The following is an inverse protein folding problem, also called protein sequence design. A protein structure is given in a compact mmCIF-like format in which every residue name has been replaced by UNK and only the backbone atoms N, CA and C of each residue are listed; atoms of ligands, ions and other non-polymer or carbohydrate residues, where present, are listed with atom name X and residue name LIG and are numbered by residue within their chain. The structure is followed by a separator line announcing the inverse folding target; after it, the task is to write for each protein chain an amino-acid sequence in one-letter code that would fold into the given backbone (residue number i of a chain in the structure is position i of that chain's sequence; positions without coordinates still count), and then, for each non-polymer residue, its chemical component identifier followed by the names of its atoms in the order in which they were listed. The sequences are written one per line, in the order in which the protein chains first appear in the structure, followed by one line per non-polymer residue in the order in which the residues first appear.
data_IF_379449591623
#
_entry.id   IF_379449591623
#
_cell.length_a   1.000
_cell.length_b   1.000
_cell.length_c   1.000
_cell.angle_alpha   90.00
_cell.angle_beta   90.00
_cell.angle_gamma   90.00
#
_symmetry.space_group_name_H-M   'P 1'
#
loop_
_entity.id
_entity.type
_entity.pdbx_description
1 polymer ?
#
# COMPACT_ATOMS: atom_id res chain seq x y z
N UNK A 1 59.26 -3.99 -21.28
CA UNK A 1 59.43 -5.34 -20.34
C UNK A 1 59.57 -5.17 -18.95
N UNK A 2 58.52 -5.87 -18.83
CA UNK A 2 57.97 -7.16 -18.11
C UNK A 2 59.30 -7.27 -17.29
N UNK A 3 58.98 -7.43 -15.33
CA UNK A 3 59.73 -8.52 -15.09
C UNK A 3 59.04 -8.55 -13.49
N UNK A 4 57.46 -9.37 -13.17
CA UNK A 4 57.99 -10.74 -12.64
C UNK A 4 57.55 -10.29 -11.55
N UNK A 5 56.84 -10.89 -10.31
CA UNK A 5 56.89 -11.40 -8.80
C UNK A 5 57.62 -11.91 -7.85
N UNK A 6 57.49 -11.31 -6.88
CA UNK A 6 57.10 -12.61 -5.82
C UNK A 6 58.17 -13.24 -4.81
N UNK A 7 57.99 -13.05 -3.80
CA UNK A 7 57.96 -14.23 -2.47
C UNK A 7 58.45 -13.72 -1.00
N UNK A 8 58.08 -13.70 -0.51
CA UNK A 8 57.10 -14.58 0.43
C UNK A 8 56.98 -14.17 2.08
N UNK A 9 55.50 -14.23 2.50
CA UNK A 9 55.52 -13.93 3.96
C UNK A 9 56.01 -13.77 5.23
N UNK A 10 55.44 -12.98 5.73
CA UNK A 10 55.19 -13.67 7.13
C UNK A 10 53.55 -14.00 7.46
N UNK A 11 53.55 -15.29 7.61
CA UNK A 11 53.12 -16.20 8.70
C UNK A 11 52.00 -15.34 10.12
N UNK A 12 50.99 -15.63 10.19
CA UNK A 12 50.21 -16.11 11.63
C UNK A 12 49.06 -15.40 11.77
N UNK A 13 47.69 -15.65 11.62
CA UNK A 13 46.65 -15.51 12.91
C UNK A 13 46.13 -14.36 13.05
N UNK A 14 44.84 -14.26 12.69
CA UNK A 14 43.51 -14.83 13.00
C UNK A 14 42.34 -14.77 11.85
N UNK A 15 41.91 -16.29 11.41
CA UNK A 15 41.30 -16.37 12.00
C UNK A 15 39.75 -16.14 11.28
N UNK A 16 39.25 -16.87 10.67
CA UNK A 16 37.17 -17.02 9.62
C UNK A 16 36.82 -15.67 10.32
N UNK A 17 36.42 -15.42 8.74
CA UNK A 17 34.71 -15.39 8.23
C UNK A 17 35.12 -15.45 6.67
N UNK A 18 35.54 -16.43 6.11
CA UNK A 18 35.00 -17.01 4.85
C UNK A 18 34.29 -18.03 4.33
N UNK A 19 32.64 -17.91 4.38
CA UNK A 19 32.01 -18.61 3.75
C UNK A 19 31.31 -17.50 3.00
N UNK A 20 31.67 -17.71 1.85
CA UNK A 20 31.13 -17.58 0.72
C UNK A 20 29.60 -17.84 0.20
N UNK A 21 28.51 -16.97 0.00
CA UNK A 21 27.04 -17.10 -0.64
C UNK A 21 26.71 -16.34 -1.65
N UNK A 22 27.22 -16.38 -2.99
CA UNK A 22 26.40 -15.74 -4.30
C UNK A 22 24.99 -16.32 -3.95
N UNK A 23 23.93 -15.33 -4.23
CA UNK A 23 23.01 -15.66 -5.17
C UNK A 23 21.71 -14.76 -4.42
N UNK A 24 21.41 -13.64 -5.88
CA UNK A 24 20.04 -13.36 -5.69
C UNK A 24 19.71 -12.05 -4.64
N UNK A 25 19.19 -11.45 -5.56
CA UNK A 25 18.99 -9.91 -5.07
C UNK A 25 18.05 -9.68 -4.31
N UNK A 26 18.06 -8.56 -3.42
CA UNK A 26 16.80 -8.12 -2.27
C UNK A 26 16.35 -7.24 -3.05
N UNK A 27 15.36 -7.74 -3.68
CA UNK A 27 13.99 -6.84 -4.00
C UNK A 27 13.14 -6.32 -2.50
N UNK A 28 14.05 -5.46 -1.57
CA UNK A 28 13.78 -5.44 -0.46
C UNK A 28 12.78 -3.79 -0.69
N UNK A 29 11.73 -3.31 -0.99
CA UNK A 29 10.87 -2.35 -1.29
C UNK A 29 9.32 -3.14 -0.93
N UNK A 30 9.16 -4.15 -0.97
CA UNK A 30 7.96 -4.50 -0.77
C UNK A 30 6.92 -5.14 0.60
N UNK A 31 8.14 -5.14 1.59
CA UNK A 31 7.47 -5.66 3.36
C UNK A 31 7.18 -3.79 3.96
N UNK A 32 7.52 -2.85 3.62
CA UNK A 32 7.68 -2.21 4.51
C UNK A 32 5.63 -0.98 4.32
N UNK A 33 5.54 -1.38 3.27
CA UNK A 33 4.37 -1.01 2.77
C UNK A 33 3.22 -1.74 3.40
N UNK A 34 3.44 -2.94 3.46
CA UNK A 34 2.52 -3.77 4.08
C UNK A 34 1.93 -3.20 5.49
N UNK A 35 2.60 -2.87 6.46
CA UNK A 35 2.51 -2.33 7.83
C UNK A 35 1.71 -1.09 8.09
N UNK A 36 1.53 0.13 7.09
CA UNK A 36 0.81 1.03 6.87
C UNK A 36 -0.34 1.04 7.04
N UNK A 37 -1.00 0.25 6.64
CA UNK A 37 -2.12 0.53 6.33
C UNK A 37 -3.11 -0.91 6.47
N UNK A 38 -2.29 -2.10 7.42
CA UNK A 38 -2.87 -2.75 8.58
C UNK A 38 -3.21 -2.60 9.55
N UNK A 39 -4.34 -2.78 10.23
CA UNK A 39 -4.29 -3.16 11.84
C UNK A 39 -4.50 -4.22 12.02
N UNK A 40 -3.58 -5.24 13.03
CA UNK A 40 -3.60 -6.17 13.30
C UNK A 40 -3.42 -7.07 12.04
N UNK A 41 -4.71 -7.74 12.01
CA UNK A 41 -4.73 -8.89 10.87
C UNK A 41 -5.85 -8.65 9.74
N UNK A 42 -6.08 -7.42 9.92
CA UNK A 42 -6.82 -6.44 8.95
C UNK A 42 -6.65 -5.38 8.78
N UNK A 43 -7.17 -5.19 7.04
CA UNK A 43 -6.52 -3.67 6.13
C UNK A 43 -8.05 -2.56 7.34
N UNK A 44 -7.04 -1.53 7.37
CA UNK A 44 -7.58 -0.02 7.55
C UNK A 44 -8.93 -0.26 7.46
N UNK A 45 -9.38 0.05 6.19
CA UNK A 45 -10.41 -0.24 5.40
C UNK A 45 -10.97 -0.59 5.41
N UNK A 46 -10.89 -1.98 5.57
CA UNK A 46 -12.08 -2.95 6.04
C UNK A 46 -12.56 -3.06 7.09
N UNK A 47 -11.38 -2.55 8.53
CA UNK A 47 -12.27 -2.36 9.66
C UNK A 47 -12.79 -1.23 9.85
N UNK A 48 -12.56 -0.09 9.18
CA UNK A 48 -13.67 1.26 9.49
C UNK A 48 -14.34 1.41 8.76
N UNK A 49 -14.56 0.19 7.58
CA UNK A 49 -15.82 0.40 6.62
C UNK A 49 -17.17 1.50 6.81
N UNK A 50 -17.57 1.11 7.80
CA UNK A 50 -19.16 1.43 8.38
C UNK A 50 -19.07 3.01 8.43
N UNK A 51 -17.78 3.16 9.46
CA UNK A 51 -17.67 4.70 9.87
C UNK A 51 -17.12 5.71 8.77
N UNK A 52 -16.86 4.79 7.57
CA UNK A 52 -15.89 5.88 5.95
C UNK A 52 -17.20 6.23 6.20
N UNK A 53 -18.07 5.37 5.25
CA UNK A 53 -19.43 5.30 4.93
C UNK A 53 -20.51 5.63 5.38
N UNK A 54 -21.22 6.00 6.39
CA UNK A 54 -21.29 7.45 7.41
C UNK A 54 -20.48 8.49 8.07
N UNK A 55 -19.54 8.77 7.82
CA UNK A 55 -18.40 9.98 8.05
C UNK A 55 -18.37 11.18 6.30
N UNK A 56 -18.35 9.76 5.52
CA UNK A 56 -18.29 10.34 3.99
C UNK A 56 -19.27 10.49 3.32
N UNK A 57 -19.39 12.32 3.49
CA UNK A 57 -20.85 12.87 2.75
C UNK A 57 -20.63 13.12 1.18
N UNK A 58 -19.13 13.33 0.75
CA UNK A 58 -19.17 13.59 -0.63
C UNK A 58 -17.61 12.53 -1.47
N UNK A 59 -18.80 11.53 -2.39
CA UNK A 59 -18.19 10.36 -2.79
C UNK A 59 -17.32 10.95 -4.18
N UNK A 60 -17.77 11.71 -5.27
CA UNK A 60 -17.07 12.24 -6.24
C UNK A 60 -15.74 12.63 -6.30
N UNK A 61 -15.35 13.45 -5.25
CA UNK A 61 -13.86 13.59 -5.00
C UNK A 61 -12.90 12.25 -4.83
N UNK A 62 -13.11 11.54 -4.23
CA UNK A 62 -13.21 9.65 -3.83
C UNK A 62 -12.70 9.51 -5.06
N UNK A 63 -13.76 9.20 -6.27
CA UNK A 63 -13.86 8.57 -7.41
C UNK A 63 -12.89 8.90 -8.39
N UNK A 64 -12.96 10.30 -8.05
CA UNK A 64 -12.42 10.79 -9.67
C UNK A 64 -10.62 10.96 -9.35
N UNK A 65 -10.18 10.79 -8.16
CA UNK A 65 -9.37 10.12 -7.47
C UNK A 65 -8.40 8.49 -7.99
N UNK A 66 -9.43 7.91 -7.75
CA UNK A 66 -9.34 6.26 -7.95
C UNK A 66 -9.12 5.91 -9.55
N UNK A 67 -10.02 7.00 -10.06
CA UNK A 67 -10.23 6.94 -11.52
C UNK A 67 -8.48 7.40 -12.12
N UNK A 68 -8.31 8.53 -11.45
CA UNK A 68 -7.02 8.79 -12.00
C UNK A 68 -5.91 8.04 -12.29
N UNK A 69 -5.85 7.25 -11.06
CA UNK A 69 -4.87 6.23 -10.55
C UNK A 69 -5.45 4.93 -10.85
N UNK A 70 -6.39 4.76 -12.39
CA UNK A 70 -6.89 3.59 -12.52
C UNK A 70 -7.00 2.33 -11.69
N UNK A 71 -7.58 2.93 -11.11
CA UNK A 71 -8.13 1.44 -9.70
C UNK A 71 -9.15 1.18 -10.27
N UNK A 72 -10.09 2.45 -10.52
CA UNK A 72 -11.67 1.91 -10.89
C UNK A 72 -11.68 1.90 -12.26
N UNK A 73 -12.24 1.34 -13.03
CA UNK A 73 -12.82 1.53 -14.73
C UNK A 73 -13.89 2.70 -14.68
N UNK A 74 -13.92 3.06 -15.83
CA UNK A 74 -14.89 4.22 -16.49
C UNK A 74 -16.54 3.90 -16.05
N UNK A 75 -16.68 2.81 -16.59
CA UNK A 75 -18.11 1.86 -16.51
C UNK A 75 -17.96 2.05 -14.84
N UNK A 76 -17.70 1.32 -13.67
CA UNK A 76 -17.04 1.15 -12.64
C UNK A 76 -17.58 2.98 -11.60
N UNK A 77 -16.85 3.91 -12.21
CA UNK A 77 -17.47 5.17 -12.08
C UNK A 77 -18.58 5.50 -12.58
N UNK A 78 -18.84 5.82 -13.58
CA UNK A 78 -20.39 6.07 -14.09
C UNK A 78 -21.98 5.45 -13.10
N UNK A 79 -20.79 4.15 -12.68
CA UNK A 79 -22.30 3.05 -11.99
C UNK A 79 -22.57 4.22 -10.45
N UNK A 80 -21.06 4.19 -9.91
CA UNK A 80 -21.25 4.78 -8.17
C UNK A 80 -22.05 6.10 -8.68
N UNK A 81 -21.19 6.77 -9.49
CA UNK A 81 -21.80 8.23 -9.82
C UNK A 81 -23.48 8.79 -10.17
N UNK A 82 -23.70 7.41 -10.62
CA UNK A 82 -25.63 7.25 -10.74
C UNK A 82 -26.20 7.16 -9.70
N UNK A 83 -25.58 6.55 -8.30
CA UNK A 83 -26.25 6.20 -7.17
C UNK A 83 -27.00 7.66 -6.48
N UNK A 84 -27.84 7.72 -5.94
CA UNK A 84 -28.93 8.50 -5.68
C UNK A 84 -28.23 9.37 -4.26
N UNK A 85 -27.46 8.73 -3.60
CA UNK A 85 -26.90 8.85 -1.91
C UNK A 85 -25.56 8.86 -1.75
N UNK A 86 -24.89 9.41 -1.60
CA UNK A 86 -23.47 9.26 -1.07
C UNK A 86 -23.26 8.50 -0.61
N UNK A 87 -23.96 7.51 0.69
CA UNK A 87 -24.01 6.38 1.00
C UNK A 87 -23.85 5.20 0.19
N UNK A 88 -24.60 5.43 -0.31
CA UNK A 88 -24.75 4.31 -1.23
C UNK A 88 -23.57 4.16 -2.06
N UNK A 89 -23.25 5.31 -2.63
CA UNK A 89 -22.13 5.61 -3.26
C UNK A 89 -21.25 4.79 -2.94
N UNK A 90 -20.59 5.33 -1.63
CA UNK A 90 -19.58 4.89 -1.34
C UNK A 90 -19.28 3.31 -0.53
N UNK A 91 -20.74 2.57 -0.16
CA UNK A 91 -21.09 1.27 -0.40
C UNK A 91 -20.99 0.53 -1.27
N UNK A 92 -21.11 0.77 -2.32
CA UNK A 92 -20.72 0.28 -3.45
C UNK A 92 -19.35 0.38 -3.92
N UNK A 93 -18.69 1.49 -3.83
CA UNK A 93 -16.98 1.67 -4.24
C UNK A 93 -16.25 0.31 -3.09
N UNK A 94 -16.56 0.06 -1.96
CA UNK A 94 -16.34 -0.71 -1.89
C UNK A 94 -16.12 -2.41 -1.83
N UNK A 95 -18.02 -2.22 -2.69
CA UNK A 95 -17.85 -3.47 -3.15
C UNK A 95 -17.43 -3.91 -4.52
N UNK A 96 -16.76 -3.07 -5.19
CA UNK A 96 -16.06 -3.41 -6.66
C UNK A 96 -14.71 -3.91 -6.26
N UNK A 97 -14.38 -5.00 -7.21
CA UNK A 97 -13.87 -6.19 -6.97
C UNK A 97 -12.28 -5.81 -6.86
N UNK A 98 -12.20 -4.47 -7.66
CA UNK A 98 -11.20 -3.51 -7.61
C UNK A 98 -10.38 -3.30 -6.32
N UNK A 99 -11.30 -2.72 -5.43
CA UNK A 99 -10.99 -2.55 -4.17
C UNK A 99 -11.03 -3.48 -3.12
N UNK A 100 -11.78 -4.36 -3.12
CA UNK A 100 -11.86 -5.29 -2.50
C UNK A 100 -11.27 -6.45 -2.15
N UNK A 101 -11.14 -7.14 -3.71
CA UNK A 101 -10.11 -7.89 -4.31
C UNK A 101 -8.75 -7.82 -3.72
N UNK A 102 -8.43 -6.49 -4.08
CA UNK A 102 -6.91 -6.19 -3.95
C UNK A 102 -6.01 -5.22 -3.06
N UNK A 103 -5.34 -5.63 -2.46
CA UNK A 103 -4.40 -5.28 -1.33
C UNK A 103 -3.89 -3.63 -1.94
N UNK A 104 -3.96 -3.39 -3.21
CA UNK A 104 -3.25 -2.21 -3.52
C UNK A 104 -4.60 -1.08 -4.25
N UNK A 105 -5.52 -1.87 -4.49
CA UNK A 105 -7.40 -0.87 -4.17
C UNK A 105 -7.58 0.03 -2.93
N UNK A 106 -7.00 -0.80 -2.06
CA UNK A 106 -7.11 -0.87 -0.85
C UNK A 106 -6.32 0.02 -0.10
N UNK A 107 -5.25 -0.06 -0.36
CA UNK A 107 -3.73 1.18 -0.01
C UNK A 107 -4.10 2.41 -0.80
N UNK A 108 -4.51 2.49 -1.73
CA UNK A 108 -4.55 3.45 -3.18
C UNK A 108 -6.31 3.96 -2.08
N UNK A 109 -7.15 3.86 -1.79
CA UNK A 109 -8.39 4.22 -1.19
C UNK A 109 -7.89 4.67 0.11
N UNK A 110 -6.85 3.92 0.87
CA UNK A 110 -6.57 4.76 1.93
C UNK A 110 -5.81 5.97 1.90
N UNK A 111 -5.14 5.87 0.72
CA UNK A 111 -4.06 7.01 0.67
C UNK A 111 -5.07 8.50 -0.04
N UNK A 112 -5.83 7.92 -0.84
CA UNK A 112 -7.09 9.23 -1.59
C UNK A 112 -7.88 9.27 0.01
N UNK A 113 -8.40 8.59 1.02
CA UNK A 113 -9.10 9.47 1.79
C UNK A 113 -8.22 10.14 2.96
N UNK A 114 -6.89 9.82 2.73
CA UNK A 114 -5.61 10.28 3.71
C UNK A 114 -5.86 11.95 3.24
N UNK A 115 -5.67 12.00 1.96
CA UNK A 115 -5.57 13.28 1.22
C UNK A 115 -7.33 14.42 1.31
N UNK A 116 -8.15 13.39 1.28
CA UNK A 116 -9.70 14.56 1.35
C UNK A 116 -10.11 14.78 2.46
N UNK A 117 -9.82 13.46 3.22
CA UNK A 117 -10.69 13.43 4.35
C UNK A 117 -10.11 13.02 5.43
N UNK A 118 -8.43 13.60 5.75
CA UNK A 118 -7.69 13.55 6.82
C UNK A 118 -8.17 13.65 8.07
N UNK A 119 -9.43 14.28 8.63
CA UNK A 119 -9.39 14.63 10.01
C UNK A 119 -10.46 13.38 10.45
N UNK A 120 -11.26 12.70 9.30
CA UNK A 120 -11.71 11.10 9.19
C UNK A 120 -10.82 10.00 9.74
N UNK A 121 -9.81 10.17 8.47
CA UNK A 121 -9.06 9.60 8.84
C UNK A 121 -8.43 8.88 10.40
N UNK A 122 -7.75 10.63 10.56
CA UNK A 122 -6.93 11.02 12.08
C UNK A 122 -8.01 10.12 13.25
N UNK A 123 -9.43 10.84 13.41
CA UNK A 123 -9.81 10.33 14.21
C UNK A 123 -10.15 9.07 14.27
N UNK A 124 -10.49 7.97 13.19
CA UNK A 124 -10.48 7.02 13.07
C UNK A 124 -9.44 6.13 13.38
N UNK A 125 -7.79 6.54 13.04
CA UNK A 125 -6.86 6.06 13.86
C UNK A 125 -7.21 6.24 15.60
N UNK A 126 -7.21 7.38 15.94
CA UNK A 126 -6.98 7.50 17.20
C UNK A 126 -7.92 6.42 17.84
N UNK A 127 -8.95 6.14 17.60
CA UNK A 127 -10.13 5.13 17.76
C UNK A 127 -9.66 3.41 17.56
N UNK A 128 -8.64 3.02 16.85
CA UNK A 128 -8.26 2.01 16.41
C UNK A 128 -7.23 1.12 17.06
#
# INVERSE_FOLDING_TARGET
MKCWYVLDRPTHCTSLWLDAVAAAGSSQANSESRTKYMIGDQHFIDKHRIQLIESISTVSPILDRLMFKNVITQENYSHIRRKSTSKDSMRELFELGSIRSTTKGKDCLYDVLMELEPFVMDDLKERS
#
